data_IF_220843733215
#
_entry.id   IF_220843733215
#
_cell.length_a   1.000
_cell.length_b   1.000
_cell.length_c   1.000
_cell.angle_alpha   90.00
_cell.angle_beta   90.00
_cell.angle_gamma   90.00
#
_symmetry.space_group_name_H-M   'P 1'
#
loop_
_entity.id
_entity.type
_entity.pdbx_description
1 polymer ?
#
# COMPACT_ATOMS: atom_id res chain seq x y z
N UNK A 1 19.10 8.01 -10.00
CA UNK A 1 18.81 7.59 -8.51
C UNK A 1 20.19 6.83 -8.24
N UNK A 2 20.58 6.58 -7.23
CA UNK A 2 21.89 5.62 -6.70
C UNK A 2 20.80 4.44 -6.76
N UNK A 3 21.73 3.12 -6.81
CA UNK A 3 21.28 2.06 -6.83
C UNK A 3 20.27 1.96 -5.90
N UNK A 4 19.18 1.19 -5.90
CA UNK A 4 18.67 0.31 -4.83
C UNK A 4 19.05 -0.91 -4.31
N UNK A 5 19.71 -1.23 -4.47
CA UNK A 5 20.49 -2.51 -4.03
C UNK A 5 20.62 -2.69 -2.92
N UNK A 6 20.36 -4.04 -2.30
CA UNK A 6 20.43 -4.07 -1.05
C UNK A 6 20.34 -2.68 0.03
N UNK A 7 19.37 -1.93 -0.29
CA UNK A 7 18.92 -0.66 0.42
C UNK A 7 18.12 -1.46 1.08
N UNK A 8 17.63 -0.55 2.79
CA UNK A 8 16.25 -0.90 3.02
C UNK A 8 14.94 0.14 2.56
N UNK A 9 15.37 0.91 2.27
CA UNK A 9 14.15 1.70 0.71
C UNK A 9 14.28 0.87 0.08
N UNK A 10 14.87 -0.12 -0.82
CA UNK A 10 14.75 -1.66 -1.60
C UNK A 10 13.13 -2.53 -0.97
N UNK A 11 13.58 -3.33 0.24
CA UNK A 11 12.78 -3.79 1.08
C UNK A 11 11.60 -3.30 1.48
N UNK A 12 11.14 -1.90 2.20
CA UNK A 12 10.31 -0.95 2.27
C UNK A 12 9.49 -0.96 1.37
N UNK A 13 10.14 -0.35 0.09
CA UNK A 13 9.00 -0.50 -1.33
C UNK A 13 8.85 -1.74 -2.03
N UNK A 14 9.25 -2.83 -1.96
CA UNK A 14 8.68 -4.01 -1.94
C UNK A 14 7.87 -4.54 -0.74
N UNK A 15 7.80 -3.94 0.23
CA UNK A 15 6.65 -4.36 1.54
C UNK A 15 5.57 -3.98 1.32
N UNK A 16 5.59 -2.22 0.71
CA UNK A 16 4.69 -1.52 0.61
C UNK A 16 3.52 -1.68 -0.97
N UNK A 17 4.06 -2.44 -1.88
CA UNK A 17 4.03 -2.78 -2.48
C UNK A 17 2.98 -4.47 -2.94
N UNK A 18 3.52 -5.25 -2.06
CA UNK A 18 2.92 -6.29 -1.31
C UNK A 18 2.01 -5.95 -0.49
N UNK A 19 1.79 -4.66 0.60
CA UNK A 19 0.93 -4.20 1.47
C UNK A 19 -0.16 -3.84 0.19
N UNK A 20 0.26 -2.97 -0.47
CA UNK A 20 -0.81 -1.97 -1.57
C UNK A 20 -1.90 -3.46 -2.56
N UNK A 21 -0.88 -4.25 -2.78
CA UNK A 21 -1.29 -4.94 -3.77
C UNK A 21 -2.36 -5.89 -3.01
N UNK A 22 -2.35 -6.48 -1.47
CA UNK A 22 -3.04 -7.13 -1.02
C UNK A 22 -4.30 -6.10 -0.80
N UNK A 23 -3.92 -5.15 0.01
CA UNK A 23 -5.10 -4.16 0.12
C UNK A 23 -6.47 -3.74 -1.07
N UNK A 24 -6.12 -3.51 -2.31
CA UNK A 24 -6.70 -3.61 -3.30
C UNK A 24 -7.38 -4.70 -3.56
N UNK A 25 -6.84 -5.96 -3.34
CA UNK A 25 -7.59 -7.45 -3.55
C UNK A 25 -8.50 -7.24 -2.33
N UNK A 26 -8.36 -7.14 -0.82
CA UNK A 26 -9.19 -7.09 0.46
C UNK A 26 -10.44 -6.34 -0.46
N UNK A 27 -9.66 -4.78 -0.56
CA UNK A 27 -11.28 -4.26 -0.76
C UNK A 27 -12.21 -4.74 -1.79
N UNK A 28 -11.44 -5.40 -3.01
CA UNK A 28 -12.81 -5.78 -4.41
C UNK A 28 -13.36 -6.48 -3.13
N UNK A 29 -13.04 -7.44 -2.52
CA UNK A 29 -13.49 -8.90 -1.47
C UNK A 29 -14.42 -7.67 -0.69
N UNK A 30 -14.13 -6.69 -0.16
CA UNK A 30 -15.27 -5.51 0.68
C UNK A 30 -16.50 -5.30 0.00
N UNK A 31 -16.19 -4.72 -1.38
CA UNK A 31 -17.21 -4.02 -2.05
C UNK A 31 -18.05 -4.87 -2.57
N UNK A 32 -17.76 -6.55 -2.75
CA UNK A 32 -18.58 -7.67 -3.08
C UNK A 32 -19.55 -7.62 -2.47
N UNK A 33 -19.16 -7.90 -0.88
CA UNK A 33 -19.87 -8.03 0.23
C UNK A 33 -20.40 -6.54 0.46
N UNK A 34 -20.46 -5.38 0.64
CA UNK A 34 -21.31 -4.43 0.47
C UNK A 34 -22.54 -4.44 -0.27
N UNK A 35 -22.49 -4.93 -1.32
CA UNK A 35 -22.77 -5.11 -2.67
C UNK A 35 -24.07 -6.14 -2.36
N UNK A 36 -23.63 -7.27 -1.66
CA UNK A 36 -25.13 -8.28 -1.32
C UNK A 36 -25.39 -7.79 -0.17
N UNK A 37 -25.03 -6.81 0.85
CA UNK A 37 -25.64 -6.54 1.91
C UNK A 37 -26.60 -5.21 1.76
N UNK A 38 -26.55 -5.13 0.19
CA UNK A 38 -27.67 -3.65 -0.46
C UNK A 38 -26.75 -2.24 -0.07
N UNK A 39 -25.43 -2.06 0.34
CA UNK A 39 -24.99 -1.11 0.35
C UNK A 39 -24.07 -0.45 -1.21
N UNK A 40 -24.93 -0.40 -1.91
CA UNK A 40 -24.39 -0.17 -2.81
C UNK A 40 -23.26 1.38 -3.44
N UNK A 41 -23.81 2.22 -2.83
CA UNK A 41 -22.89 3.14 -2.59
C UNK A 41 -21.15 2.84 -2.12
N UNK A 42 -21.16 2.07 -1.22
CA UNK A 42 -20.37 1.91 0.01
C UNK A 42 -19.34 0.63 -1.06
N UNK A 43 -20.17 -0.09 -1.86
CA UNK A 43 -19.63 -0.94 -3.04
C UNK A 43 -18.68 -0.28 -3.82
N UNK A 44 -19.44 1.12 -4.50
CA UNK A 44 -18.81 1.70 -5.30
C UNK A 44 -17.79 2.74 -4.49
N UNK A 45 -17.22 2.75 -3.43
CA UNK A 45 -16.49 3.60 -2.67
C UNK A 45 -14.89 2.24 -2.93
N UNK A 46 -15.52 1.31 -2.40
CA UNK A 46 -14.39 0.05 -2.21
C UNK A 46 -13.77 0.08 -3.26
N UNK A 47 -14.76 -0.14 -4.29
CA UNK A 47 -13.70 -0.25 -5.78
C UNK A 47 -12.95 0.82 -6.13
N UNK A 48 -13.34 2.12 -5.73
CA UNK A 48 -12.79 3.53 -6.10
C UNK A 48 -11.35 3.67 -5.29
N UNK A 49 -11.67 2.90 -4.14
CA UNK A 49 -9.86 2.80 -3.07
C UNK A 49 -9.20 1.83 -3.68
N UNK A 50 -9.79 0.65 -3.94
CA UNK A 50 -9.06 -0.56 -4.71
C UNK A 50 -7.95 0.11 -5.94
N UNK A 51 -8.62 0.34 -6.23
CA UNK A 51 -8.12 1.27 -7.86
C UNK A 51 -7.02 2.13 -7.33
N UNK A 52 -7.19 3.19 -6.87
CA UNK A 52 -6.38 4.08 -5.92
C UNK A 52 -4.84 3.07 -5.35
N UNK A 53 -5.34 2.11 -4.49
CA UNK A 53 -3.98 1.44 -3.97
C UNK A 53 -2.93 0.64 -5.30
N UNK A 54 -4.01 0.45 -6.38
CA UNK A 54 -3.54 -0.17 -7.76
C UNK A 54 -2.56 0.65 -8.33
N UNK A 55 -2.80 2.06 -8.09
CA UNK A 55 -2.10 2.83 -8.77
C UNK A 55 -0.82 3.52 -7.44
N UNK A 56 -1.28 3.44 -6.55
CA UNK A 56 0.20 3.20 -5.27
C UNK A 56 1.12 2.55 -5.44
N UNK A 57 0.50 0.91 -5.53
CA UNK A 57 1.31 0.08 -5.67
C UNK A 57 2.18 0.11 -6.91
N UNK A 58 1.55 0.09 -7.89
CA UNK A 58 1.99 0.78 -9.18
C UNK A 58 3.47 1.64 -9.34
N UNK A 59 3.10 2.55 -8.55
CA UNK A 59 4.05 3.89 -8.31
C UNK A 59 5.64 3.36 -7.59
N UNK A 60 5.20 2.83 -6.40
CA UNK A 60 6.05 1.66 -5.25
C UNK A 60 7.06 0.20 -6.35
N UNK A 61 6.57 0.09 -7.21
CA UNK A 61 6.79 -1.02 -8.16
C UNK A 61 7.85 -0.53 -9.26
N UNK A 62 7.30 0.83 -9.36
CA UNK A 62 8.53 1.45 -10.67
C UNK A 62 9.86 1.27 -10.41
N UNK A 63 9.68 2.52 -8.90
CA UNK A 63 11.07 2.51 -8.55
C UNK A 63 11.67 1.34 -7.96
N UNK A 64 11.18 0.19 -7.76
CA UNK A 64 12.23 -1.05 -7.48
C UNK A 64 12.59 -1.51 -9.37
N UNK A 65 11.65 -1.57 -10.06
CA UNK A 65 11.76 -2.14 -11.97
C UNK A 65 13.28 -1.04 -12.23
N UNK A 66 12.86 -0.10 -12.24
CA UNK A 66 13.63 1.02 -12.86
C UNK A 66 15.37 1.03 -12.57
N UNK A 67 15.15 0.39 -11.17
CA UNK A 67 16.77 0.03 -10.21
C UNK A 67 17.05 -0.99 -10.04
N UNK A 68 16.33 -1.97 -10.31
CA UNK A 68 16.89 -3.13 -9.75
C UNK A 68 16.62 -4.54 -10.91
N UNK A 69 16.37 -4.15 -12.21
CA UNK A 69 16.25 -5.15 -13.24
C UNK A 69 15.68 -5.84 -13.55
N UNK A 70 14.94 -6.37 -13.01
CA UNK A 70 14.42 -8.28 -12.10
C UNK A 70 15.25 -9.04 -11.06
N UNK A 71 15.86 -8.27 -10.63
CA UNK A 71 16.58 -8.86 -9.28
C UNK A 71 15.27 -8.99 -7.96
N UNK A 72 15.30 -9.59 -7.40
CA UNK A 72 14.31 -10.01 -6.42
C UNK A 72 14.69 -9.19 -5.40
N UNK A 73 13.84 -8.84 -4.16
CA UNK A 73 13.86 -8.32 -3.24
C UNK A 73 13.06 -9.37 -2.05
N UNK A 74 13.81 -10.00 -1.06
CA UNK A 74 13.58 -10.36 0.36
C UNK A 74 12.45 -9.78 1.29
N UNK A 75 11.16 -9.95 1.46
CA UNK A 75 10.86 -9.38 2.40
C UNK A 75 10.47 -10.27 3.71
N UNK A 76 10.11 -9.26 4.96
CA UNK A 76 9.47 -10.26 5.67
C UNK A 76 8.49 -9.19 6.50
N UNK A 77 6.95 -9.53 6.39
CA UNK A 77 5.80 -9.07 6.45
C UNK A 77 4.84 -9.73 7.13
N UNK A 78 3.60 -9.03 7.98
CA UNK A 78 2.62 -9.59 8.11
C UNK A 78 1.31 -8.90 7.68
N UNK A 79 0.13 -8.98 7.64
CA UNK A 79 -0.87 -8.76 6.40
C UNK A 79 -1.74 -9.04 7.06
N UNK A 80 -3.34 -8.23 7.59
CA UNK A 80 -4.24 -8.76 8.15
C UNK A 80 -4.78 -9.35 7.53
N UNK A 81 -5.64 -10.60 8.22
CA UNK A 81 -6.43 -11.52 7.73
C UNK A 81 -8.24 -11.00 8.04
N UNK A 82 -8.47 -10.41 7.43
CA UNK A 82 -10.20 -9.45 7.89
C UNK A 82 -10.78 -9.65 6.63
N UNK A 83 -12.16 -10.55 6.97
CA UNK A 83 -13.26 -10.58 5.83
C UNK A 83 -14.25 -10.92 6.87
N UNK A 84 -15.11 -10.04 6.59
CA UNK A 84 -16.48 -10.41 7.70
C UNK A 84 -17.43 -9.69 6.30
N UNK A 85 -18.65 -9.05 7.56
CA UNK A 85 -19.91 -7.99 7.14
C UNK A 85 -19.34 -5.87 6.59
N UNK A 86 -20.10 -5.54 6.04
CA UNK A 86 -19.82 -4.46 5.61
C UNK A 86 -19.19 -3.52 6.64
N UNK A 87 -19.45 -3.74 8.09
CA UNK A 87 -19.43 -2.90 9.33
C UNK A 87 -17.65 -2.88 9.73
N UNK A 88 -17.62 -4.59 9.69
CA UNK A 88 -16.25 -4.97 10.14
C UNK A 88 -15.46 -4.78 9.06
N UNK A 89 -15.40 -5.29 7.55
CA UNK A 89 -14.88 -4.37 6.77
C UNK A 89 -14.08 -3.45 6.56
N UNK A 90 -15.24 -2.18 7.13
CA UNK A 90 -14.84 -0.52 6.51
C UNK A 90 -14.04 -0.33 8.24
N UNK A 91 -14.01 -0.62 8.98
CA UNK A 91 -13.21 -1.10 10.80
C UNK A 91 -11.93 -1.57 9.67
N UNK A 92 -11.66 -2.78 9.53
CA UNK A 92 -10.23 -3.08 9.24
C UNK A 92 -9.59 -2.55 8.05
N UNK A 93 -10.51 -1.81 7.10
CA UNK A 93 -9.94 -0.94 5.57
C UNK A 93 -9.38 0.34 6.78
N UNK A 94 -10.07 1.01 7.66
CA UNK A 94 -10.06 1.90 8.03
C UNK A 94 -8.54 1.76 8.96
N UNK A 95 -8.39 0.58 9.75
CA UNK A 95 -7.40 0.38 10.85
C UNK A 95 -6.64 0.53 10.06
N UNK A 96 -6.23 -0.48 8.71
CA UNK A 96 -4.80 -0.70 8.21
C UNK A 96 -4.73 0.77 7.07
N UNK A 97 -5.38 1.48 6.88
CA UNK A 97 -4.96 2.64 6.23
C UNK A 97 -4.04 3.79 7.33
N UNK A 98 -4.88 3.42 8.62
CA UNK A 98 -4.59 4.31 9.33
C UNK A 98 -2.97 3.71 10.16
N UNK A 99 -2.55 2.92 10.06
CA UNK A 99 -1.20 2.19 10.46
C UNK A 99 -0.42 2.36 9.01
N UNK A 100 -1.22 2.84 7.87
CA UNK A 100 -0.25 2.64 6.23
C UNK A 100 0.13 4.57 7.17
N UNK A 101 -0.81 5.56 7.20
CA UNK A 101 -0.24 6.61 7.00
C UNK A 101 0.59 7.50 8.79
N UNK A 102 0.15 7.00 9.49
CA UNK A 102 1.21 7.15 10.96
C UNK A 102 1.71 6.94 11.26
N UNK A 103 2.31 5.17 10.81
CA UNK A 103 3.57 4.77 11.17
C UNK A 103 4.57 3.98 9.89
N UNK A 104 3.64 3.27 9.08
CA UNK A 104 4.41 3.13 8.29
C UNK A 104 5.12 4.03 7.19
N UNK A 105 4.46 4.37 6.53
CA UNK A 105 5.01 5.67 5.65
C UNK A 105 5.77 6.49 5.97
N UNK A 106 5.33 7.62 6.92
CA UNK A 106 6.26 8.12 7.90
C UNK A 106 7.86 7.85 7.74
N UNK A 107 7.72 6.29 8.60
CA UNK A 107 8.77 5.76 8.87
C UNK A 107 9.61 5.24 7.44
N UNK A 108 9.07 5.10 6.46
CA UNK A 108 9.45 4.26 5.52
C UNK A 108 10.40 5.64 4.68
N UNK A 109 9.44 6.78 4.61
CA UNK A 109 10.01 8.42 3.68
C UNK A 109 11.32 8.46 4.87
N UNK A 110 11.49 8.86 5.74
CA UNK A 110 12.27 8.92 6.77
C UNK A 110 14.34 8.36 6.49
N UNK A 111 13.59 6.75 6.14
CA UNK A 111 14.77 5.81 6.05
C UNK A 111 15.07 6.17 4.32
N UNK A 112 14.00 6.52 3.18
CA UNK A 112 14.29 6.89 1.97
C UNK A 112 15.45 7.83 2.26
N UNK A 113 14.41 9.14 3.03
CA UNK A 113 16.17 10.43 2.97
C UNK A 113 16.82 10.04 3.42
N UNK A 114 17.05 9.51 4.44
CA UNK A 114 18.39 9.03 5.29
C UNK A 114 19.52 8.39 4.43
N UNK A 115 18.95 7.28 3.52
CA UNK A 115 19.65 6.21 2.23
C UNK A 115 19.86 7.25 1.20
N UNK A 116 19.64 8.39 1.11
CA UNK A 116 19.40 9.50 -0.35
C UNK A 116 18.26 9.54 -1.44
N UNK A 117 17.71 9.09 -0.93
CA UNK A 117 16.51 9.02 -2.21
C UNK A 117 14.77 9.82 -1.78
N UNK A 118 15.14 11.04 -1.86
CA UNK A 118 14.34 12.28 -1.77
C UNK A 118 13.16 12.22 -2.49
N UNK A 119 13.20 11.96 -3.68
CA UNK A 119 11.73 11.75 -4.74
C UNK A 119 11.30 10.08 -4.19
N UNK A 120 11.62 9.42 -3.77
CA UNK A 120 11.25 7.90 -3.08
C UNK A 120 10.64 8.55 -1.56
N UNK A 121 10.93 9.15 -0.65
CA UNK A 121 10.40 9.80 0.70
C UNK A 121 9.78 10.36 0.20
N UNK A 122 9.62 11.66 -0.58
CA UNK A 122 8.54 12.23 -1.28
C UNK A 122 6.71 11.84 -1.42
N UNK A 123 7.55 10.49 -1.85
CA UNK A 123 6.52 9.99 -2.78
C UNK A 123 5.39 8.89 -1.90
N UNK A 124 6.25 8.25 -0.65
CA UNK A 124 5.78 7.93 0.69
C UNK A 124 4.68 8.78 1.22
N UNK A 125 5.44 10.29 1.57
CA UNK A 125 4.77 11.59 2.47
C UNK A 125 3.13 11.60 1.16
N UNK A 126 3.26 11.81 0.00
CA UNK A 126 2.05 12.34 -0.56
C UNK A 126 1.18 10.74 -0.63
N UNK A 127 1.65 9.90 -0.50
CA UNK A 127 0.45 8.72 -0.54
C UNK A 127 -0.19 8.65 0.99
N UNK A 128 0.85 9.04 2.00
CA UNK A 128 0.09 8.98 3.38
C UNK A 128 -1.00 9.87 3.50
N UNK A 129 -0.74 10.83 2.61
CA UNK A 129 -1.93 11.93 2.75
C UNK A 129 -3.20 11.49 2.01
N UNK A 130 -3.11 10.58 1.35
CA UNK A 130 -4.07 9.96 0.58
C UNK A 130 -4.92 9.09 1.22
N UNK A 131 -4.12 8.27 1.81
CA UNK A 131 -4.97 7.05 3.19
C UNK A 131 -5.53 7.80 4.01
#
# INVERSE_FOLDING_TARGET
MKSLKGTKTAENLMKSFAGESQARTRYTYYASQAKKEGYVQISNIFLETAENEKEHAKRFFKFLSESLEGEAVEINAEYPVALGDTKSNLLAAAEGENEEWTDLYPAFADIAEDEGFPEIAYVWREIAEAE
#
